data_IF_130538826758
#
_entry.id   IF_130538826758
#
_cell.length_a   1.000
_cell.length_b   1.000
_cell.length_c   1.000
_cell.angle_alpha   90.00
_cell.angle_beta   90.00
_cell.angle_gamma   90.00
#
_symmetry.space_group_name_H-M   'P 1'
#
loop_
_entity.id
_entity.type
_entity.pdbx_description
1 polymer ?
#
# COMPACT_ATOMS: atom_id res chain seq x y z
N UNK A 1 16.78 -36.86 1.99
CA UNK A 1 15.58 -36.50 1.80
C UNK A 1 14.98 -35.37 2.51
N UNK A 2 15.52 -34.22 1.82
CA UNK A 2 14.89 -32.56 3.04
C UNK A 2 14.96 -31.34 1.99
N UNK A 3 15.29 -31.54 0.82
CA UNK A 3 15.41 -30.94 -0.47
C UNK A 3 14.46 -30.56 -1.69
N UNK A 4 13.19 -30.71 -1.23
CA UNK A 4 11.79 -30.77 -2.57
C UNK A 4 10.81 -29.65 -1.46
N UNK A 5 10.97 -29.47 -0.22
CA UNK A 5 10.08 -28.51 0.41
C UNK A 5 10.14 -27.00 0.26
N UNK A 6 11.42 -26.83 0.07
CA UNK A 6 11.46 -25.13 -0.14
C UNK A 6 11.09 -24.25 -1.05
N UNK A 7 11.13 -24.89 -2.26
CA UNK A 7 11.18 -24.29 -3.86
C UNK A 7 9.90 -23.62 -3.81
N UNK A 8 8.76 -24.41 -3.04
CA UNK A 8 7.40 -23.74 -3.60
C UNK A 8 6.92 -22.73 -2.53
N UNK A 9 7.44 -22.76 -1.26
CA UNK A 9 7.10 -20.84 -1.08
C UNK A 9 7.51 -19.62 -0.84
N UNK A 10 9.23 -19.98 -1.67
CA UNK A 10 9.99 -18.83 -2.47
C UNK A 10 9.04 -17.99 -3.48
N UNK A 11 8.46 -19.14 -4.52
CA UNK A 11 7.21 -18.54 -5.60
C UNK A 11 5.82 -18.04 -4.84
N UNK A 12 5.42 -18.36 -4.23
CA UNK A 12 3.93 -17.75 -3.39
C UNK A 12 4.58 -16.21 -2.85
N UNK A 13 5.63 -16.31 -2.17
CA UNK A 13 6.04 -14.61 -1.92
C UNK A 13 6.67 -13.87 -2.31
N UNK A 14 6.79 -14.47 -3.93
CA UNK A 14 7.23 -13.47 -4.88
C UNK A 14 6.01 -12.77 -5.34
N UNK A 15 4.83 -13.22 -5.26
CA UNK A 15 3.51 -12.69 -5.68
C UNK A 15 2.33 -11.91 -4.58
N UNK A 16 3.00 -11.85 -3.65
CA UNK A 16 2.27 -12.01 -1.81
C UNK A 16 3.15 -10.57 -1.40
N UNK A 17 3.76 -9.96 -2.00
CA UNK A 17 4.44 -8.76 -1.25
C UNK A 17 2.89 -7.49 -1.58
N UNK A 18 2.10 -7.95 -0.81
CA UNK A 18 1.43 -7.37 0.09
C UNK A 18 2.43 -5.72 0.90
N UNK A 19 2.61 -4.90 -0.14
CA UNK A 19 3.06 -3.41 0.46
C UNK A 19 2.33 -3.27 0.72
N UNK A 20 1.91 -3.58 2.29
CA UNK A 20 1.39 -2.07 3.17
C UNK A 20 2.36 -1.42 3.50
N UNK A 21 2.38 -0.62 2.53
CA UNK A 21 2.84 1.01 2.52
C UNK A 21 2.67 1.30 4.74
N UNK A 22 3.78 0.96 5.24
CA UNK A 22 3.45 1.43 6.70
C UNK A 22 3.96 2.78 6.56
N UNK A 23 3.14 3.71 7.62
CA UNK A 23 3.24 5.24 7.60
C UNK A 23 4.70 5.26 8.20
N UNK A 24 5.42 6.49 8.31
CA UNK A 24 7.26 6.40 8.79
C UNK A 24 6.75 6.53 10.22
N UNK A 25 7.89 6.39 10.90
CA UNK A 25 8.14 6.68 12.20
C UNK A 25 7.30 8.15 13.01
N UNK A 26 6.71 8.09 14.17
CA UNK A 26 5.51 9.06 14.18
C UNK A 26 4.69 9.79 13.17
N UNK A 27 4.19 9.11 12.36
CA UNK A 27 3.04 9.29 11.73
C UNK A 27 2.11 7.74 11.71
N UNK A 28 0.88 8.99 12.17
CA UNK A 28 -0.41 7.72 12.20
C UNK A 28 -1.35 7.45 10.72
N UNK A 29 -1.36 6.13 10.99
CA UNK A 29 -2.39 5.68 9.94
C UNK A 29 -3.76 5.65 9.76
N UNK A 30 -4.36 6.21 9.16
CA UNK A 30 -5.99 6.10 8.93
C UNK A 30 -6.47 5.56 8.17
N UNK A 31 -5.92 5.64 6.44
CA UNK A 31 -6.33 4.93 5.62
C UNK A 31 -5.49 4.39 4.96
N UNK A 32 -5.66 3.39 4.11
CA UNK A 32 -4.69 2.63 3.50
C UNK A 32 -3.65 3.94 2.30
N UNK A 33 -2.35 3.49 2.73
CA UNK A 33 -1.36 4.89 2.07
C UNK A 33 -1.97 6.12 2.73
N UNK A 34 -2.53 6.48 3.20
CA UNK A 34 -2.69 7.92 3.83
C UNK A 34 -2.04 7.90 5.44
N UNK A 35 -1.17 9.00 5.75
CA UNK A 35 -0.64 9.04 7.14
C UNK A 35 -0.49 10.75 7.62
N UNK A 36 -0.98 10.44 8.70
CA UNK A 36 -0.84 12.02 9.30
C UNK A 36 0.17 12.13 10.26
N UNK A 37 0.55 13.84 10.25
CA UNK A 37 1.45 13.79 11.34
C UNK A 37 0.83 15.29 11.57
N UNK A 38 0.94 15.19 13.31
CA UNK A 38 0.47 16.40 14.79
C UNK A 38 1.47 17.05 15.02
N UNK A 39 1.83 18.86 14.77
CA UNK A 39 2.14 19.28 14.98
C UNK A 39 1.76 19.98 16.28
N UNK A 40 2.44 19.96 17.89
CA UNK A 40 1.53 21.00 18.84
C UNK A 40 2.86 22.15 19.16
N UNK A 41 2.88 22.55 17.73
CA UNK A 41 3.63 24.06 17.68
C UNK A 41 2.29 25.54 16.94
N UNK A 42 2.40 26.27 17.86
CA UNK A 42 1.89 27.57 17.40
C UNK A 42 2.65 28.46 16.06
N UNK A 43 1.56 28.40 14.90
CA UNK A 43 2.23 28.66 14.06
C UNK A 43 1.09 29.62 13.07
N UNK A 44 1.30 30.51 11.98
CA UNK A 44 0.41 30.78 10.72
C UNK A 44 0.33 30.09 9.98
N UNK A 45 -1.25 29.96 9.05
CA UNK A 45 -1.33 29.23 8.18
C UNK A 45 -0.89 29.09 7.11
N UNK A 46 0.01 29.83 6.86
CA UNK A 46 1.19 30.24 5.58
C UNK A 46 2.64 29.49 6.26
N UNK A 47 2.79 29.53 7.61
CA UNK A 47 3.98 28.29 7.81
C UNK A 47 3.57 26.96 8.20
N UNK A 48 2.65 27.14 8.57
CA UNK A 48 1.71 25.74 8.79
C UNK A 48 1.55 24.71 7.29
N UNK A 49 1.32 25.51 6.32
CA UNK A 49 1.39 24.75 4.78
C UNK A 49 2.91 24.85 4.54
N UNK A 50 3.90 25.47 4.83
CA UNK A 50 5.53 25.52 4.37
C UNK A 50 5.81 24.28 5.11
N UNK A 51 5.32 23.90 6.74
CA UNK A 51 5.50 23.32 7.34
C UNK A 51 5.81 21.11 7.12
N UNK A 52 3.74 21.68 6.44
CA UNK A 52 3.70 20.28 6.08
C UNK A 52 4.15 20.00 4.57
N UNK A 53 4.70 21.31 3.52
CA UNK A 53 5.51 21.15 2.47
C UNK A 53 7.01 20.51 2.51
N UNK A 54 7.48 21.12 3.44
CA UNK A 54 9.00 20.84 3.91
C UNK A 54 8.56 19.48 4.23
N UNK A 55 8.24 18.52 4.69
CA UNK A 55 7.90 17.40 4.88
C UNK A 55 7.22 16.39 3.97
N UNK A 56 7.54 16.77 2.68
CA UNK A 56 6.64 16.59 1.41
C UNK A 56 5.20 15.93 1.66
N UNK A 57 4.41 16.44 2.40
CA UNK A 57 3.08 16.29 2.81
C UNK A 57 2.27 17.64 2.26
N UNK A 58 0.92 17.51 2.33
CA UNK A 58 -0.04 18.94 2.59
C UNK A 58 -0.31 19.23 3.64
N UNK A 59 -1.20 20.21 4.33
CA UNK A 59 -1.99 20.52 5.19
C UNK A 59 -3.37 19.34 5.12
N UNK A 60 -3.99 19.08 6.07
CA UNK A 60 -4.66 17.92 6.27
C UNK A 60 -6.37 18.26 5.28
N UNK A 61 -6.83 17.95 4.59
CA UNK A 61 -8.27 17.71 4.03
C UNK A 61 -9.28 16.69 4.66
N UNK A 62 -10.30 17.04 4.85
CA UNK A 62 -11.11 16.62 5.72
C UNK A 62 -12.46 15.76 5.14
N UNK A 63 -12.57 14.52 4.90
CA UNK A 63 -13.96 14.73 3.92
C UNK A 63 -14.54 13.58 4.55
N UNK A 64 -14.88 13.72 5.63
CA UNK A 64 -16.08 12.63 6.18
C UNK A 64 -15.73 13.00 7.96
N UNK A 65 -16.68 12.77 8.56
CA UNK A 65 -16.41 12.43 10.05
C UNK A 65 -15.91 11.09 10.71
N UNK A 66 -15.32 10.80 10.35
CA UNK A 66 -14.30 9.65 10.46
C UNK A 66 -12.93 9.93 10.23
N UNK A 67 -12.61 10.89 9.47
CA UNK A 67 -11.70 11.10 9.29
C UNK A 67 -11.40 12.63 10.07
N UNK A 68 -12.34 13.25 10.39
CA UNK A 68 -12.18 14.33 11.71
C UNK A 68 -12.09 13.99 13.21
N UNK A 69 -13.02 12.62 13.33
CA UNK A 69 -12.38 11.69 14.52
C UNK A 69 -11.20 11.05 14.51
N UNK A 70 -10.58 11.00 13.66
CA UNK A 70 -9.22 10.44 13.38
C UNK A 70 -8.39 12.01 13.91
N UNK A 71 -8.41 12.96 13.36
CA UNK A 71 -7.66 14.11 13.16
C UNK A 71 -7.65 14.41 15.00
N UNK A 72 -9.15 14.75 15.52
CA UNK A 72 -9.42 14.80 17.45
C UNK A 72 -8.68 14.06 18.03
N UNK A 73 -8.93 12.81 17.45
CA UNK A 73 -8.01 11.30 18.98
C UNK A 73 -6.89 11.76 18.54
N UNK A 74 -5.94 12.14 17.93
CA UNK A 74 -4.79 12.46 17.50
C UNK A 74 -4.13 14.00 18.29
N UNK A 75 -5.34 15.11 18.05
CA UNK A 75 -5.06 16.04 18.70
C UNK A 75 -5.11 15.98 20.36
N UNK A 76 -6.06 15.16 20.80
CA UNK A 76 -6.13 14.63 22.60
C UNK A 76 -5.20 13.93 22.73
N UNK A 77 -4.73 13.26 21.99
CA UNK A 77 -3.09 12.58 21.90
C UNK A 77 -1.91 13.20 22.62
N UNK A 78 -1.55 14.27 22.08
CA UNK A 78 -0.81 15.32 22.11
C UNK A 78 -1.24 16.53 22.89
N UNK A 79 -2.67 16.64 23.29
CA UNK A 79 -2.83 17.74 24.18
C UNK A 79 -4.52 17.42 24.78
N UNK A 80 -4.13 16.01 26.05
CA UNK A 80 -5.38 15.81 26.52
C UNK A 80 -6.57 16.90 27.31
N UNK A 81 -6.27 18.25 27.83
CA UNK A 81 -6.85 18.96 28.65
C UNK A 81 -7.22 20.27 28.20
N UNK A 82 -6.61 20.28 26.76
CA UNK A 82 -7.03 22.04 26.40
C UNK A 82 -7.39 22.08 25.42
N UNK A 83 -8.63 22.92 25.28
CA UNK A 83 -9.06 23.55 24.27
C UNK A 83 -8.13 23.81 22.95
N UNK A 84 -8.02 23.35 21.91
CA UNK A 84 -7.10 24.46 20.92
C UNK A 84 -7.54 24.05 19.33
N UNK A 85 -6.81 25.02 18.69
CA UNK A 85 -7.39 24.83 17.24
C UNK A 85 -6.49 24.46 16.57
N UNK A 86 -6.36 24.07 15.45
CA UNK A 86 -5.53 23.36 14.19
C UNK A 86 -5.88 23.60 12.84
N UNK A 87 -4.69 24.08 12.40
CA UNK A 87 -4.78 24.68 10.56
C UNK A 87 -5.19 23.40 10.24
N UNK A 88 -5.84 23.48 9.20
CA UNK A 88 -6.70 22.36 8.27
C UNK A 88 -6.54 22.84 6.51
N UNK A 89 -6.06 22.12 5.88
CA UNK A 89 -5.85 22.72 4.59
C UNK A 89 -6.87 23.40 3.31
N UNK A 90 -7.83 23.86 3.97
CA UNK A 90 -8.95 24.61 3.54
C UNK A 90 -8.44 26.37 3.22
N UNK A 91 -8.55 27.08 2.25
CA UNK A 91 -8.20 28.43 2.08
C UNK A 91 -10.15 28.94 1.13
N UNK A 92 -10.04 29.95 1.56
CA UNK A 92 -11.33 30.67 0.75
C UNK A 92 -10.23 30.80 -0.43
N UNK A 93 -11.15 30.91 -1.52
CA UNK A 93 -10.91 31.60 -3.15
C UNK A 93 -12.40 32.27 -3.87
N UNK A 94 -12.08 33.40 -4.04
CA UNK A 94 -13.44 33.92 -4.29
C UNK A 94 -14.50 34.01 -2.90
N UNK A 95 -15.54 33.59 -3.50
CA UNK A 95 -16.51 33.10 -2.47
C UNK A 95 -16.48 32.36 -1.40
N UNK A 96 -16.03 31.39 -1.58
CA UNK A 96 -16.19 29.60 -1.78
C UNK A 96 -14.45 29.14 -0.48
N UNK A 97 -14.44 27.92 0.18
CA UNK A 97 -13.62 27.59 0.53
C UNK A 97 -13.17 26.25 -0.87
N UNK A 98 -12.09 26.39 -0.29
CA UNK A 98 -11.37 25.47 -0.96
C UNK A 98 -10.10 24.34 -0.57
N UNK A 99 -10.29 22.99 -0.74
CA UNK A 99 -8.75 22.19 0.14
C UNK A 99 -7.47 22.79 -0.99
N UNK A 100 -6.46 22.68 -0.41
CA UNK A 100 -5.17 22.98 -1.15
C UNK A 100 -4.69 21.93 -1.43
N UNK A 101 -5.08 20.74 -1.76
CA UNK A 101 -4.77 19.72 -2.21
C UNK A 101 -5.97 19.30 -3.95
N UNK A 102 -6.85 20.37 -4.10
CA UNK A 102 -7.49 20.40 -5.07
C UNK A 102 -8.65 19.17 -4.78
N UNK A 103 -8.87 18.50 -4.11
CA UNK A 103 -9.67 17.91 -3.16
C UNK A 103 -10.98 17.90 -3.03
N UNK A 104 -12.14 17.58 -3.58
CA UNK A 104 -13.90 18.01 -3.40
C UNK A 104 -13.89 18.55 -1.93
N UNK A 105 -14.59 19.87 -2.09
CA UNK A 105 -15.05 20.16 -0.93
C UNK A 105 -16.30 19.85 -0.44
N UNK A 106 -16.78 18.85 0.01
CA UNK A 106 -18.10 18.49 -0.14
C UNK A 106 -18.81 17.78 1.50
N UNK A 107 -17.50 17.59 2.34
CA UNK A 107 -18.22 17.55 3.88
C UNK A 107 -17.59 19.16 4.65
N UNK A 108 -18.05 18.89 5.87
CA UNK A 108 -18.08 20.27 5.91
C UNK A 108 -18.35 20.18 7.59
N UNK A 109 -18.20 20.66 9.11
CA UNK A 109 -18.61 21.00 10.24
C UNK A 109 -18.03 22.34 10.38
N UNK A 110 -18.77 22.95 9.52
CA UNK A 110 -18.46 24.57 10.11
C UNK A 110 -20.16 25.47 10.58
N UNK A 111 -20.88 25.26 11.79
CA UNK A 111 -21.27 26.41 12.39
C UNK A 111 -21.78 27.34 11.91
N UNK A 112 -22.72 28.58 11.47
CA UNK A 112 -23.18 29.53 11.05
C UNK A 112 -22.52 30.46 11.46
N UNK A 113 -22.52 30.66 13.18
CA UNK A 113 -21.84 31.55 13.56
C UNK A 113 -20.07 31.59 12.76
N UNK A 114 -19.64 30.84 12.24
CA UNK A 114 -18.30 30.05 12.28
C UNK A 114 -17.58 30.54 11.05
N UNK A 115 -18.40 31.23 9.38
CA UNK A 115 -18.51 31.41 8.19
C UNK A 115 -18.14 33.27 8.41
N UNK A 116 -18.20 34.09 9.42
CA UNK A 116 -18.17 35.07 9.11
C UNK A 116 -17.17 36.33 9.88
N UNK A 117 -16.15 36.37 8.92
CA UNK A 117 -15.55 37.51 9.27
C UNK A 117 -15.03 38.20 7.61
N UNK A 118 -15.25 39.20 6.57
CA UNK A 118 -14.81 39.59 5.94
C UNK A 118 -13.36 39.28 5.51
N UNK A 119 -12.10 38.99 6.14
CA UNK A 119 -11.09 38.95 6.32
C UNK A 119 -10.74 37.26 7.10
N UNK A 120 -11.51 36.30 7.03
CA UNK A 120 -11.17 35.17 7.49
C UNK A 120 -11.27 33.94 6.17
N UNK A 121 -9.72 33.89 5.88
CA UNK A 121 -9.65 33.23 4.38
C UNK A 121 -9.02 31.57 4.71
N UNK A 122 -8.63 31.75 5.86
CA UNK A 122 -8.30 30.35 6.38
C UNK A 122 -9.07 29.29 7.58
N UNK A 123 -9.02 28.29 7.06
CA UNK A 123 -9.86 27.23 8.17
C UNK A 123 -9.30 27.06 9.34
N UNK A 124 -9.84 26.65 10.48
CA UNK A 124 -9.05 26.16 11.57
C UNK A 124 -10.07 24.86 12.27
N UNK A 125 -9.69 23.71 12.56
CA UNK A 125 -10.69 23.06 13.34
C UNK A 125 -10.36 23.09 14.82
N UNK A 126 -11.54 23.29 15.52
CA UNK A 126 -11.21 23.60 17.12
C UNK A 126 -11.85 21.82 17.54
N UNK A 127 -10.33 21.71 18.48
CA UNK A 127 -10.36 20.41 19.10
C UNK A 127 -11.14 20.43 20.57
N UNK A 128 -11.93 20.34 21.15
CA UNK A 128 -12.35 20.15 22.48
C UNK A 128 -12.31 18.68 23.28
N UNK A 129 -11.08 18.09 23.77
CA UNK A 129 -11.02 17.04 24.06
C UNK A 129 -12.14 16.53 25.41
N UNK A 130 -12.36 17.64 26.13
CA UNK A 130 -13.40 17.81 27.33
C UNK A 130 -14.60 17.28 26.98
N UNK A 131 -15.00 18.15 25.94
CA UNK A 131 -16.80 17.50 25.65
C UNK A 131 -16.38 16.15 24.42
N UNK A 132 -15.51 15.88 23.91
CA UNK A 132 -15.56 15.41 22.50
C UNK A 132 -15.93 15.86 21.55
N UNK A 133 -16.06 16.94 21.23
CA UNK A 133 -16.60 17.85 19.91
C UNK A 133 -15.64 18.69 19.40
N UNK A 134 -16.08 18.78 17.94
CA UNK A 134 -15.58 19.71 17.46
C UNK A 134 -16.00 20.30 16.61
N UNK A 135 -15.41 21.40 15.76
CA UNK A 135 -16.33 22.30 14.74
C UNK A 135 -15.44 23.15 14.03
N UNK A 136 -15.49 23.59 12.77
CA UNK A 136 -14.30 24.40 11.76
C UNK A 136 -14.99 25.90 11.75
N UNK A 137 -14.33 26.72 12.23
CA UNK A 137 -14.47 28.07 11.82
C UNK A 137 -13.12 28.98 10.69
N UNK A 138 -13.93 30.04 10.39
CA UNK A 138 -12.97 30.49 9.33
C UNK A 138 -12.01 31.91 10.40
N UNK A 139 -10.96 31.86 10.09
CA UNK A 139 -9.67 33.11 10.68
C UNK A 139 -8.93 33.80 10.07
N UNK A 140 -8.68 34.68 10.19
CA UNK A 140 -7.67 35.61 9.78
C UNK A 140 -5.87 34.27 9.54
N UNK A 141 -5.99 33.89 8.33
CA UNK A 141 -4.46 33.64 8.12
C UNK A 141 -3.47 33.97 8.91
N UNK A 142 -3.53 35.35 9.07
CA UNK A 142 -2.18 35.77 9.92
C UNK A 142 -2.04 35.21 11.72
N UNK A 143 -3.37 34.82 12.12
CA UNK A 143 -3.57 34.06 13.34
C UNK A 143 -2.23 33.51 13.55
N UNK A 144 -1.46 33.03 14.81
CA UNK A 144 0.02 32.64 15.07
C UNK A 144 -0.21 31.19 16.18
N UNK A 145 -1.40 31.06 16.88
CA UNK A 145 -1.55 30.31 17.86
C UNK A 145 -2.12 29.04 17.58
N UNK A 146 -2.64 28.49 16.54
CA UNK A 146 -3.19 27.32 16.39
C UNK A 146 -2.10 25.83 16.14
N UNK A 147 -2.16 24.89 15.82
CA UNK A 147 -1.47 23.77 15.89
C UNK A 147 -1.49 23.16 14.26
N UNK A 148 -0.86 22.17 13.75
CA UNK A 148 -0.68 21.61 12.30
C UNK A 148 -0.79 20.47 12.55
N UNK A 149 -1.76 20.00 11.55
CA UNK A 149 -2.10 18.79 11.11
C UNK A 149 -1.92 18.46 9.50
N UNK A 150 -0.37 17.47 9.34
CA UNK A 150 -0.13 17.17 7.81
C UNK A 150 -0.58 16.03 7.50
N UNK A 151 -0.89 15.37 6.07
CA UNK A 151 -1.31 14.53 5.38
C UNK A 151 -0.49 14.12 4.64
N UNK A 152 -0.14 12.77 4.30
CA UNK A 152 1.14 12.68 3.51
C UNK A 152 0.24 11.08 2.62
N UNK A 153 0.18 11.29 1.56
CA UNK A 153 -0.52 9.94 0.82
C UNK A 153 1.10 9.30 0.59
N UNK A 154 1.10 8.28 0.65
CA UNK A 154 2.20 7.20 0.33
C UNK A 154 1.96 6.43 -1.05
N UNK A 155 2.60 7.44 -1.87
CA UNK A 155 2.28 7.03 -3.26
C UNK A 155 3.29 5.73 -2.98
N UNK A 156 3.52 4.67 -3.71
CA UNK A 156 4.14 3.68 -4.11
C UNK A 156 5.74 4.48 -4.62
N UNK A 157 6.59 4.28 -3.95
CA UNK A 157 8.12 4.75 -4.45
C UNK A 157 8.19 3.87 -5.41
N UNK A 158 8.18 3.74 -6.51
CA UNK A 158 8.61 3.19 -7.59
C UNK A 158 10.07 3.56 -7.32
N UNK A 159 10.83 2.10 -7.96
CA UNK A 159 12.30 2.16 -7.29
C UNK A 159 12.81 3.01 -8.35
N UNK A 160 12.43 4.51 -8.51
CA UNK A 160 13.39 5.52 -8.98
C UNK A 160 14.16 6.11 -8.36
N UNK A 161 14.36 6.07 -7.39
CA UNK A 161 14.97 6.89 -6.22
C UNK A 161 16.59 6.17 -6.10
N UNK A 162 16.65 4.94 -6.15
CA UNK A 162 18.08 4.09 -6.82
C UNK A 162 18.88 4.94 -8.53
N UNK A 163 17.55 5.19 -9.04
CA UNK A 163 18.46 5.57 -10.66
C UNK A 163 18.94 7.35 -9.64
N UNK A 164 18.23 8.11 -9.20
CA UNK A 164 18.39 9.54 -9.20
C UNK A 164 19.89 9.59 -8.31
N UNK A 165 20.40 8.49 -7.16
CA UNK A 165 21.77 8.87 -6.92
C UNK A 165 22.43 8.36 -8.08
N UNK A 166 22.46 7.04 -8.89
CA UNK A 166 23.26 7.14 -10.62
C UNK A 166 23.83 8.26 -11.06
N UNK A 167 22.39 9.29 -11.14
CA UNK A 167 22.23 10.23 -11.99
C UNK A 167 23.10 11.46 -11.74
N UNK A 168 23.56 11.64 -10.12
CA UNK A 168 24.33 12.20 -9.99
C UNK A 168 26.10 11.48 -9.91
N UNK A 169 26.29 10.73 -9.86
CA UNK A 169 27.67 9.97 -10.31
C UNK A 169 27.59 9.82 -12.40
N UNK A 170 26.58 10.13 -12.49
CA UNK A 170 26.47 10.40 -14.14
C UNK A 170 26.58 11.74 -14.81
N UNK A 171 26.14 12.63 -13.89
CA UNK A 171 26.60 14.16 -13.89
C UNK A 171 27.90 14.36 -13.55
N UNK A 172 28.70 13.76 -12.52
CA UNK A 172 30.17 14.05 -12.27
C UNK A 172 31.29 13.50 -13.33
N UNK A 173 30.21 12.59 -14.24
CA UNK A 173 30.82 11.32 -15.20
C UNK A 173 30.97 12.73 -16.49
N UNK A 174 29.99 13.13 -16.80
CA UNK A 174 29.42 14.09 -17.92
C UNK A 174 30.28 15.32 -17.86
N UNK A 175 30.36 15.97 -16.78
CA UNK A 175 31.19 17.29 -16.77
C UNK A 175 32.56 17.00 -16.88
N UNK A 176 32.96 15.47 -16.98
CA UNK A 176 34.69 15.53 -17.58
C UNK A 176 34.37 15.15 -19.05
N UNK A 177 33.72 14.83 -19.77
CA UNK A 177 33.65 14.93 -21.73
C UNK A 177 33.33 15.78 -22.27
N UNK A 178 33.83 16.77 -22.70
CA UNK A 178 33.34 17.92 -23.80
C UNK A 178 33.20 17.45 -24.61
N UNK A 179 31.69 17.55 -24.73
CA UNK A 179 30.83 17.66 -26.22
C UNK A 179 29.97 18.36 -26.10
N UNK A 180 30.44 19.76 -27.15
CA UNK A 180 29.65 21.06 -27.30
C UNK A 180 28.86 20.40 -28.46
N UNK A 181 27.54 20.79 -28.20
CA UNK A 181 26.74 20.41 -29.01
C UNK A 181 25.43 22.18 -28.71
N UNK A 182 25.90 22.95 -29.17
CA UNK A 182 24.72 24.22 -29.27
C UNK A 182 23.50 23.72 -30.08
N UNK A 183 22.35 23.70 -29.32
CA UNK A 183 21.25 23.60 -29.80
C UNK A 183 20.66 24.72 -29.51
N UNK A 184 19.83 25.17 -30.42
CA UNK A 184 18.76 26.21 -30.46
C UNK A 184 17.01 26.02 -29.82
N UNK A 185 16.79 27.17 -29.06
CA UNK A 185 15.77 26.98 -27.74
C UNK A 185 13.93 26.73 -28.59
N UNK A 186 14.57 26.33 -30.05
CA UNK A 186 12.84 26.37 -30.36
C UNK A 186 12.88 25.01 -30.85
N UNK A 187 13.21 23.63 -30.77
CA UNK A 187 13.30 22.29 -31.12
C UNK A 187 12.76 21.49 -29.99
N UNK A 188 12.35 22.27 -28.42
CA UNK A 188 12.73 21.29 -27.25
C UNK A 188 10.95 20.76 -27.11
N UNK A 189 9.73 21.89 -27.69
CA UNK A 189 8.85 21.57 -27.96
C UNK A 189 8.10 20.57 -28.12
N UNK A 190 8.53 20.08 -29.46
CA UNK A 190 8.02 19.20 -30.06
C UNK A 190 8.76 17.50 -30.19
N UNK A 191 9.90 17.49 -29.57
CA UNK A 191 10.30 16.08 -29.37
C UNK A 191 9.57 15.73 -27.61
N UNK A 192 9.27 16.29 -27.01
CA UNK A 192 8.02 16.35 -25.65
C UNK A 192 6.84 15.23 -25.67
N UNK A 193 6.28 16.15 -26.89
CA UNK A 193 5.26 15.59 -27.60
C UNK A 193 5.16 14.33 -28.15
N UNK A 194 6.36 14.17 -29.03
CA UNK A 194 6.50 12.84 -29.93
C UNK A 194 6.77 11.81 -29.13
N UNK A 195 7.61 12.39 -27.78
CA UNK A 195 8.12 10.63 -27.07
C UNK A 195 7.20 10.44 -25.72
N UNK A 196 5.94 11.75 -25.60
CA UNK A 196 4.99 11.21 -24.81
C UNK A 196 4.15 10.41 -25.58
N UNK A 197 3.59 10.44 -27.21
CA UNK A 197 2.82 9.23 -27.76
C UNK A 197 3.38 7.94 -27.78
N UNK A 198 4.73 7.98 -28.27
CA UNK A 198 5.63 6.67 -28.51
C UNK A 198 5.30 5.80 -26.64
N UNK A 199 5.63 6.54 -25.94
CA UNK A 199 5.56 6.30 -24.65
C UNK A 199 4.43 5.31 -23.96
N UNK A 200 3.33 6.01 -24.33
CA UNK A 200 2.00 5.30 -24.19
C UNK A 200 1.73 4.40 -25.06
N UNK A 201 2.10 4.13 -25.98
CA UNK A 201 1.69 2.96 -27.22
C UNK A 201 3.00 1.72 -26.74
N UNK A 202 4.16 1.89 -26.73
CA UNK A 202 4.95 1.19 -26.07
C UNK A 202 4.94 0.37 -24.52
N UNK A 203 4.10 1.37 -23.84
CA UNK A 203 4.37 1.18 -22.40
C UNK A 203 2.84 0.06 -22.48
N UNK A 204 1.92 0.42 -23.38
CA UNK A 204 0.64 -0.72 -23.89
C UNK A 204 0.87 -1.98 -24.48
N UNK A 205 1.28 -1.87 -25.38
CA UNK A 205 2.02 -2.87 -25.78
C UNK A 205 3.06 -4.66 -25.16
N UNK A 206 3.94 -3.43 -23.96
CA UNK A 206 5.10 -4.03 -23.55
C UNK A 206 3.80 -4.73 -22.15
N UNK A 207 2.64 -4.32 -21.75
CA UNK A 207 1.92 -4.33 -20.72
C UNK A 207 0.88 -5.48 -21.76
N UNK A 208 0.61 -5.74 -22.87
CA UNK A 208 -0.22 -6.82 -23.46
C UNK A 208 0.53 -7.66 -23.56
N UNK A 209 1.89 -7.58 -24.15
CA UNK A 209 2.71 -8.71 -24.15
C UNK A 209 3.41 -9.82 -22.91
N UNK A 210 3.17 -8.68 -21.88
CA UNK A 210 3.61 -9.05 -20.18
C UNK A 210 2.52 -10.07 -19.77
N UNK A 211 1.64 -9.42 -20.15
CA UNK A 211 -0.10 -10.29 -19.26
C UNK A 211 -0.50 -11.41 -20.28
N UNK A 212 0.35 -11.35 -21.54
CA UNK A 212 -0.35 -12.51 -22.29
C UNK A 212 0.79 -13.81 -21.65
N UNK A 213 2.00 -13.57 -21.79
CA UNK A 213 2.74 -14.32 -21.45
C UNK A 213 2.59 -15.09 -19.41
N UNK A 214 2.11 -14.12 -18.90
CA UNK A 214 1.75 -14.44 -17.14
C UNK A 214 0.87 -15.63 -17.53
N UNK A 215 -0.47 -15.16 -18.47
CA UNK A 215 -1.72 -16.16 -18.58
C UNK A 215 -1.23 -17.80 -19.44
N UNK A 216 -0.54 -17.24 -20.15
CA UNK A 216 0.28 -18.57 -20.89
C UNK A 216 1.35 -19.98 -19.72
N UNK A 217 1.83 -18.87 -18.61
CA UNK A 217 2.58 -19.40 -17.88
C UNK A 217 1.59 -20.14 -16.58
N UNK A 218 0.41 -19.28 -16.33
CA UNK A 218 -0.58 -19.92 -15.44
C UNK A 218 -1.35 -21.15 -15.67
N UNK A 219 -1.45 -20.87 -17.36
CA UNK A 219 -2.38 -22.20 -18.07
C UNK A 219 -1.02 -23.53 -17.75
N UNK A 220 -0.22 -23.30 -18.60
CA UNK A 220 0.91 -24.44 -18.27
C UNK A 220 0.97 -24.82 -16.89
N UNK A 221 1.13 -24.09 -15.99
CA UNK A 221 1.52 -24.59 -14.57
C UNK A 221 0.19 -24.93 -14.24
N UNK A 222 -0.89 -24.51 -14.59
CA UNK A 222 -2.46 -25.74 -14.23
C UNK A 222 -2.27 -27.17 -14.82
N UNK A 223 -2.02 -27.22 -16.06
CA UNK A 223 -1.86 -28.50 -16.98
C UNK A 223 -0.73 -29.20 -16.35
N UNK A 224 0.34 -28.73 -16.08
CA UNK A 224 1.22 -29.52 -15.02
C UNK A 224 1.14 -30.16 -14.16
N UNK A 225 0.34 -29.18 -13.08
CA UNK A 225 0.07 -29.83 -11.63
C UNK A 225 -1.06 -31.03 -11.65
N UNK A 226 -1.99 -30.65 -12.67
CA UNK A 226 -3.07 -31.65 -13.02
C UNK A 226 -2.68 -32.99 -13.61
N UNK A 227 -1.76 -33.00 -14.51
CA UNK A 227 -0.72 -34.37 -14.81
C UNK A 227 -0.13 -35.34 -13.71
N UNK A 228 0.90 -34.13 -12.69
CA UNK A 228 1.29 -34.72 -11.65
C UNK A 228 0.35 -35.43 -10.87
N UNK A 229 -0.80 -34.92 -10.76
CA UNK A 229 -1.60 -35.48 -9.50
C UNK A 229 -2.07 -36.91 -10.47
N UNK A 230 -2.26 -36.84 -11.62
CA UNK A 230 -2.77 -37.81 -12.82
C UNK A 230 -1.77 -39.00 -12.53
N UNK A 231 -0.40 -38.39 -12.25
CA UNK A 231 0.48 -39.29 -12.44
C UNK A 231 0.38 -40.28 -10.85
N UNK A 232 0.58 -39.63 -9.91
CA UNK A 232 0.27 -39.86 -8.61
C UNK A 232 -0.68 -40.39 -7.98
N UNK A 233 -1.66 -40.62 -8.93
CA UNK A 233 -2.90 -41.29 -8.92
C UNK A 233 -2.50 -43.17 -9.11
N UNK A 234 -2.27 -42.74 -10.33
CA UNK A 234 -1.83 -43.81 -11.92
C UNK A 234 -0.35 -44.83 -10.43
N UNK A 235 0.62 -44.39 -9.63
CA UNK A 235 1.06 -44.91 -9.03
C UNK A 235 0.41 -45.27 -7.82
N UNK A 236 -0.37 -44.68 -7.45
CA UNK A 236 -1.14 -45.35 -5.97
C UNK A 236 -2.05 -46.67 -6.28
N UNK A 237 -2.79 -46.50 -7.66
CA UNK A 237 -3.43 -47.30 -8.38
C UNK A 237 -2.62 -48.54 -8.24
N UNK A 238 -1.43 -48.00 -9.07
CA UNK A 238 -0.66 -49.45 -9.33
C UNK A 238 -0.12 -49.84 -7.91
N UNK A 239 0.66 -49.34 -7.24
CA UNK A 239 1.31 -50.05 -5.86
C UNK A 239 -0.57 -50.97 -5.33
N UNK A 240 -1.44 -50.49 -5.23
CA UNK A 240 -2.88 -51.02 -5.06
C UNK A 240 -2.82 -52.36 -5.44
N UNK A 241 -2.92 -52.30 -7.03
CA UNK A 241 -2.72 -53.57 -7.25
C UNK A 241 -1.73 -54.59 -7.13
N UNK A 242 -0.85 -54.15 -7.30
CA UNK A 242 0.98 -54.86 -6.23
C UNK A 242 0.43 -55.72 -5.13
N UNK A 243 -0.44 -54.95 -4.23
CA UNK A 243 -0.43 -55.18 -2.56
C UNK A 243 -1.91 -56.39 -2.82
N UNK A 244 -2.83 -56.11 -4.08
CA UNK A 244 -3.60 -57.44 -4.15
C UNK A 244 -3.25 -58.30 -4.06
N UNK A 245 -2.33 -58.23 -5.14
CA UNK A 245 -1.36 -60.14 -5.80
C UNK A 245 -0.75 -60.02 -4.93
N UNK A 246 -0.21 -59.87 -4.40
CA UNK A 246 0.33 -60.58 -3.18
C UNK A 246 0.06 -61.06 -1.97
N UNK A 247 -1.79 -60.75 -1.71
CA UNK A 247 -2.27 -60.98 -0.79
C UNK A 247 -2.86 -61.78 -1.35
N UNK A 248 -3.30 -62.39 -2.51
CA UNK A 248 -3.58 -63.79 -3.51
C UNK A 248 -2.77 -65.11 -3.66
N UNK A 249 -1.55 -64.78 -2.98
CA UNK A 249 -0.13 -65.64 -3.00
C UNK A 249 0.40 -66.13 -2.05
N UNK A 250 0.09 -65.99 -0.96
CA UNK A 250 -0.12 -66.91 0.43
C UNK A 250 -1.00 -67.93 0.65
N UNK A 251 -0.69 -69.39 0.64
CA UNK A 251 -1.46 -70.39 1.27
C UNK A 251 -1.49 -70.35 2.37
N UNK A 252 -2.95 -70.59 2.88
CA UNK A 252 -3.29 -70.82 4.74
C UNK A 252 -2.58 -72.06 4.99
N UNK A 253 -1.31 -72.21 5.42
CA UNK A 253 -0.16 -73.42 6.03
C UNK A 253 -0.27 -73.23 7.35
N UNK A 254 -1.20 -72.18 8.18
CA UNK A 254 -1.13 -71.24 9.63
C UNK A 254 -2.84 -72.06 10.00
N UNK A 255 -3.32 -72.96 9.59
CA UNK A 255 -4.43 -73.55 10.26
C UNK A 255 -4.77 -74.73 10.17
N UNK A 256 -4.16 -75.88 9.24
CA UNK A 256 -3.82 -77.09 9.22
C UNK A 256 -3.19 -77.24 10.47
N UNK A 257 -2.20 -76.75 11.05
CA UNK A 257 -1.14 -77.46 12.02
C UNK A 257 -2.14 -77.24 13.75
N UNK A 258 -2.69 -75.96 14.07
CA UNK A 258 -3.61 -75.66 15.24
C UNK A 258 -4.52 -76.65 15.17
N UNK A 259 -5.26 -77.46 14.20
CA UNK A 259 -6.35 -78.67 14.11
C UNK A 259 -5.83 -79.76 14.21
N UNK A 260 -3.97 -79.85 14.15
CA UNK A 260 -3.90 -81.69 14.72
C UNK A 260 -3.93 -81.28 16.36
N UNK A 261 -3.35 -80.38 16.88
CA UNK A 261 -2.63 -79.80 18.14
C UNK A 261 -3.70 -80.84 18.92
N UNK A 262 -5.00 -79.65 18.36
CA UNK A 262 -6.53 -79.99 19.02
C UNK A 262 -6.92 -81.43 19.22
N UNK A 263 -6.44 -82.37 18.24
CA UNK A 263 -7.16 -84.07 18.49
C UNK A 263 -6.42 -84.42 19.30
N UNK A 264 -4.98 -84.23 18.93
CA UNK A 264 -4.04 -85.19 20.11
C UNK A 264 -4.53 -85.13 21.90
N UNK A 265 -4.58 -83.58 22.16
CA UNK A 265 -5.61 -83.82 23.46
C UNK A 265 -6.68 -84.15 23.87
N UNK A 266 -7.34 -84.55 22.74
CA UNK A 266 -8.98 -84.87 22.86
C UNK A 266 -8.91 -86.67 23.37
N UNK A 267 -7.76 -87.26 23.04
CA UNK A 267 -7.66 -88.76 23.66
C UNK A 267 -7.19 -88.89 24.37
N UNK A 268 -6.57 -88.58 25.62
CA UNK A 268 -5.86 -88.86 27.26
C UNK A 268 -6.84 -88.22 28.19
#
# INVERSE_FOLDING_TARGET
MYTKFTFSAYFVSLFIVCFSSKCPDGWYSYRPSYCLKYFAVNVTFDSAYSLCRSIHSSLISIHSEYEENIVFSIGKRHVPNFSHWVWIGARRVDSSFKWLDNSGFSYTNIPNNCYVQQQSDCLALHLFPYLNVTFWCAFDCSANNFHVVCEKHLQQETQVNEINDRSAFVKSVNSNFSFKKNFNESEVRIQALVNSQHTNEANMQNIIESTTIFIIMSIFFSTLVLFIIVLKIGFYLSSMKSKMMQNQRSPPTLAVNEMEEMYDEAKT
#
